data_IF_551695035077
#
_entry.id   IF_551695035077
#
_cell.length_a   1.000
_cell.length_b   1.000
_cell.length_c   1.000
_cell.angle_alpha   90.00
_cell.angle_beta   90.00
_cell.angle_gamma   90.00
#
_symmetry.space_group_name_H-M   'P 1'
#
loop_
_entity.id
_entity.type
_entity.pdbx_description
1 polymer ?
#
# COMPACT_ATOMS: atom_id res chain seq x y z
N UNK A 1 24.54 11.13 -21.01
CA UNK A 1 23.15 10.92 -20.52
C UNK A 1 22.70 9.96 -20.39
N UNK A 2 22.57 9.34 -19.16
CA UNK A 2 21.82 7.82 -18.46
C UNK A 2 20.01 8.02 -19.43
N UNK A 3 19.95 6.84 -19.87
CA UNK A 3 18.76 6.72 -19.74
C UNK A 3 17.49 6.08 -18.82
N UNK A 4 16.50 6.50 -18.74
CA UNK A 4 15.42 6.52 -17.50
C UNK A 4 14.89 5.48 -17.62
N UNK A 5 15.58 4.03 -18.10
CA UNK A 5 14.67 2.75 -18.51
C UNK A 5 16.19 1.82 -18.19
N UNK A 6 16.74 1.28 -16.80
CA UNK A 6 16.80 0.01 -16.82
C UNK A 6 16.01 -0.95 -16.78
N UNK A 7 15.27 -0.99 -17.77
CA UNK A 7 14.04 -2.13 -17.91
C UNK A 7 14.20 -2.98 -17.13
N UNK A 8 14.38 -3.58 -15.99
CA UNK A 8 14.50 -5.03 -15.67
C UNK A 8 13.41 -6.22 -15.74
N UNK A 9 13.57 -6.72 -16.73
CA UNK A 9 12.40 -7.89 -16.88
C UNK A 9 11.68 -7.98 -15.62
N UNK A 10 10.24 -7.95 -15.86
CA UNK A 10 9.08 -8.01 -14.82
C UNK A 10 9.92 -9.35 -14.17
N UNK A 11 9.86 -9.58 -12.48
CA UNK A 11 9.99 -10.44 -12.02
C UNK A 11 9.24 -11.99 -12.61
N UNK A 12 9.93 -13.10 -13.37
CA UNK A 12 9.40 -14.35 -13.71
C UNK A 12 9.08 -14.76 -12.17
N UNK A 13 7.93 -14.78 -11.81
CA UNK A 13 7.15 -15.86 -10.96
C UNK A 13 7.19 -17.05 -11.17
N UNK A 14 7.45 -17.90 -12.48
CA UNK A 14 7.54 -19.32 -12.85
C UNK A 14 9.12 -20.13 -13.09
N UNK A 15 9.76 -18.53 -12.62
CA UNK A 15 11.18 -19.22 -12.34
C UNK A 15 11.15 -19.14 -10.69
N UNK A 16 11.83 -20.09 -10.07
CA UNK A 16 11.47 -20.72 -8.35
C UNK A 16 11.83 -19.01 -7.48
N UNK A 17 10.61 -18.55 -6.85
CA UNK A 17 10.92 -18.07 -5.87
C UNK A 17 11.67 -17.92 -5.08
N UNK A 18 12.49 -17.16 -4.33
CA UNK A 18 13.07 -17.47 -2.70
C UNK A 18 12.32 -18.03 -2.03
N UNK A 19 12.18 -18.83 -1.07
CA UNK A 19 11.43 -19.50 -0.40
C UNK A 19 10.39 -19.04 0.54
N UNK A 20 10.96 -17.83 1.22
CA UNK A 20 9.93 -16.81 1.93
C UNK A 20 8.97 -16.41 1.17
N UNK A 21 9.39 -15.42 -0.61
CA UNK A 21 8.36 -14.94 -1.23
C UNK A 21 7.27 -15.51 -1.89
N UNK A 22 8.32 -16.95 -1.52
CA UNK A 22 7.16 -18.32 -2.49
C UNK A 22 6.00 -18.68 -1.21
N UNK A 23 6.03 -18.60 0.07
CA UNK A 23 5.29 -19.05 0.82
C UNK A 23 4.38 -17.66 0.63
N UNK A 24 4.67 -16.12 1.00
CA UNK A 24 4.01 -15.01 0.81
C UNK A 24 3.02 -15.36 -0.27
N UNK A 25 3.49 -15.26 -2.08
CA UNK A 25 3.12 -15.89 -2.90
C UNK A 25 2.01 -17.08 -2.90
N UNK A 26 1.99 -17.90 -2.10
CA UNK A 26 0.88 -19.00 -2.13
C UNK A 26 -0.35 -18.73 -1.10
N UNK A 27 0.26 -17.87 -0.24
CA UNK A 27 -0.61 -17.24 0.35
C UNK A 27 -1.79 -15.88 0.30
N UNK A 28 -1.06 -15.28 -1.11
CA UNK A 28 -1.70 -14.24 -1.04
C UNK A 28 -2.64 -13.43 -1.41
N UNK A 29 -3.91 -14.22 -1.40
CA UNK A 29 -5.30 -13.77 -1.46
C UNK A 29 -5.39 -14.09 0.37
N UNK A 30 -5.38 -14.96 0.98
CA UNK A 30 -6.05 -14.87 2.41
C UNK A 30 -4.94 -13.94 3.22
N UNK A 31 -3.54 -13.64 2.66
CA UNK A 31 -3.26 -12.42 3.29
C UNK A 31 -3.65 -11.39 3.04
N UNK A 32 -4.47 -11.03 2.06
CA UNK A 32 -5.00 -9.80 1.28
C UNK A 32 -6.58 -9.46 2.20
N UNK A 33 -6.85 -10.43 2.39
CA UNK A 33 -8.05 -10.75 3.37
C UNK A 33 -8.02 -10.31 4.66
N UNK A 34 -6.63 -11.33 5.43
CA UNK A 34 -6.58 -10.89 6.50
C UNK A 34 -5.74 -9.65 7.14
N UNK A 35 -5.11 -8.54 6.09
CA UNK A 35 -4.34 -7.58 6.24
C UNK A 35 -6.31 -6.56 5.93
N UNK A 36 -6.90 -7.04 5.20
CA UNK A 36 -7.94 -5.71 4.76
C UNK A 36 -8.37 -6.24 6.74
N UNK A 37 -9.07 -7.40 7.12
CA UNK A 37 -9.36 -7.36 8.31
C UNK A 37 -8.93 -6.99 9.73
N UNK A 38 -7.20 -6.75 9.18
CA UNK A 38 -6.54 -6.10 10.62
C UNK A 38 -6.60 -4.36 9.99
N UNK A 39 -6.73 -3.89 9.36
CA UNK A 39 -7.06 -2.56 8.55
C UNK A 39 -8.12 -2.06 9.40
N UNK A 40 -9.23 -2.81 8.96
CA UNK A 40 -10.59 -2.36 9.77
C UNK A 40 -10.44 -2.35 11.34
N UNK A 41 -10.07 -2.86 11.89
CA UNK A 41 -9.72 -3.66 13.57
C UNK A 41 -9.11 -2.14 13.72
N UNK A 42 -7.98 -1.95 13.11
CA UNK A 42 -7.53 -0.49 14.15
C UNK A 42 -7.63 0.48 13.31
N UNK A 43 -8.92 0.70 12.30
CA UNK A 43 -9.66 1.90 12.16
C UNK A 43 -10.91 1.43 11.52
N UNK A 44 -12.01 1.14 12.20
CA UNK A 44 -13.18 0.50 12.18
C UNK A 44 -14.32 1.34 11.03
N UNK A 45 -13.85 3.28 11.11
CA UNK A 45 -14.74 3.78 10.42
C UNK A 45 -14.18 3.45 8.74
N UNK A 46 -13.36 2.75 8.10
CA UNK A 46 -13.28 2.51 6.55
C UNK A 46 -14.60 1.38 6.60
N UNK A 47 -15.25 1.15 7.01
CA UNK A 47 -16.62 0.37 7.07
C UNK A 47 -17.37 1.60 6.60
N UNK A 48 -17.24 2.75 7.16
CA UNK A 48 -18.13 3.75 7.06
C UNK A 48 -18.34 4.60 5.66
N UNK A 49 -16.23 4.81 5.53
CA UNK A 49 -16.07 5.78 4.31
C UNK A 49 -16.03 4.47 3.06
N UNK A 50 -16.52 3.64 3.57
CA UNK A 50 -16.32 2.90 1.90
C UNK A 50 -17.45 2.29 1.63
N UNK A 51 -18.32 2.13 0.66
CA UNK A 51 -19.55 1.05 0.35
C UNK A 51 -18.98 -0.29 0.30
N UNK A 52 -20.29 -1.28 -0.04
CA UNK A 52 -19.49 -2.48 -0.03
C UNK A 52 -18.24 -2.63 -1.76
N UNK A 53 -19.05 -1.94 -2.08
CA UNK A 53 -18.44 -1.85 -3.92
C UNK A 53 -16.84 -1.21 -3.62
N UNK A 54 -16.78 -0.49 -2.94
CA UNK A 54 -15.20 0.42 -2.36
C UNK A 54 -14.79 -0.86 -1.70
N UNK A 55 -15.29 -1.63 -0.97
CA UNK A 55 -14.29 -2.21 -0.10
C UNK A 55 -13.97 -3.67 -0.44
N UNK A 56 -14.97 -4.30 -1.71
CA UNK A 56 -14.56 -5.48 -2.53
C UNK A 56 -13.68 -4.71 -3.58
N UNK A 57 -13.31 -3.78 -3.94
CA UNK A 57 -12.35 -3.06 -4.91
C UNK A 57 -11.22 -3.19 -4.08
N UNK A 58 -11.10 -2.55 -2.95
CA UNK A 58 -9.59 -2.38 -2.06
C UNK A 58 -9.49 -4.04 -1.34
N UNK A 59 -10.13 -5.00 -1.44
CA UNK A 59 -9.65 -6.37 -1.67
C UNK A 59 -8.68 -6.56 -2.61
N UNK A 60 -9.38 -6.43 -3.59
CA UNK A 60 -8.47 -6.55 -4.95
C UNK A 60 -7.19 -5.96 -4.93
N UNK A 61 -7.08 -4.60 -4.84
CA UNK A 61 -5.85 -4.08 -4.65
C UNK A 61 -5.29 -4.15 -3.62
N UNK A 62 -5.39 -4.90 -2.15
CA UNK A 62 -4.91 -5.12 -1.43
C UNK A 62 -3.72 -6.78 -1.64
N UNK A 63 -4.64 -7.44 -3.03
CA UNK A 63 -3.39 -8.64 -3.34
C UNK A 63 -2.51 -7.88 -4.50
N UNK A 64 -2.88 -7.38 -5.10
CA UNK A 64 -2.02 -6.17 -5.96
C UNK A 64 -1.06 -5.66 -4.94
N UNK A 65 -1.17 -5.53 -3.52
CA UNK A 65 -0.25 -4.52 -2.83
C UNK A 65 1.04 -5.87 -2.51
N UNK A 66 0.42 -6.90 -1.68
CA UNK A 66 0.74 -8.56 -1.51
C UNK A 66 2.17 -8.43 -2.80
N UNK A 67 1.20 -8.59 -3.53
CA UNK A 67 2.56 -9.17 -4.76
C UNK A 67 3.21 -8.36 -5.19
N UNK A 68 3.41 -6.89 -4.78
CA UNK A 68 4.69 -5.74 -4.74
C UNK A 68 5.56 -6.18 -3.78
N UNK A 69 4.69 -6.61 -2.38
CA UNK A 69 5.68 -7.45 -1.39
C UNK A 69 6.52 -8.61 -2.22
N UNK A 70 5.83 -9.56 -2.52
CA UNK A 70 6.73 -10.48 -3.57
C UNK A 70 7.88 -10.05 -4.64
N UNK A 71 7.05 -9.44 -5.24
CA UNK A 71 8.42 -8.46 -6.40
C UNK A 71 9.34 -8.06 -5.64
N UNK A 72 9.46 -7.48 -4.72
CA UNK A 72 10.13 -6.80 -4.07
C UNK A 72 11.22 -7.86 -3.32
N UNK A 73 10.31 -9.17 -2.54
CA UNK A 73 11.40 -10.37 -1.73
C UNK A 73 12.52 -10.68 -2.94
N UNK A 74 11.42 -11.08 -3.76
CA UNK A 74 12.31 -12.12 -5.01
C UNK A 74 13.22 -11.22 -5.83
N UNK A 75 13.26 -9.85 -6.09
CA UNK A 75 14.30 -9.12 -6.78
C UNK A 75 15.25 -8.63 -5.35
N UNK A 76 15.14 -9.11 -4.03
CA UNK A 76 16.15 -8.42 -2.99
C UNK A 76 16.14 -7.42 -3.19
N UNK A 77 14.70 -6.32 -3.88
CA UNK A 77 15.38 -5.12 -4.19
C UNK A 77 13.91 -4.30 -3.41
N UNK A 78 13.62 -3.01 -2.60
CA UNK A 78 12.37 -2.66 -2.41
C UNK A 78 12.20 -1.61 -3.30
N UNK A 79 12.67 -1.47 -4.73
CA UNK A 79 12.77 -0.40 -5.59
C UNK A 79 11.58 -0.54 -6.33
N UNK A 80 10.96 -1.86 -6.51
CA UNK A 80 10.35 -2.36 -7.74
C UNK A 80 8.84 -1.30 -6.89
N UNK A 81 8.41 -2.11 -5.41
CA UNK A 81 7.59 -1.57 -4.61
C UNK A 81 7.57 -0.06 -4.41
N UNK A 82 8.13 0.59 -3.94
CA UNK A 82 8.46 1.75 -4.52
C UNK A 82 7.83 2.90 -5.71
N UNK A 83 8.44 2.33 -6.66
CA UNK A 83 8.39 2.90 -8.15
C UNK A 83 6.51 2.62 -8.34
N UNK A 84 6.15 1.64 -8.01
CA UNK A 84 4.63 0.95 -8.17
C UNK A 84 3.71 2.31 -7.19
N UNK A 85 4.23 2.39 -5.84
CA UNK A 85 3.59 3.11 -4.73
C UNK A 85 3.35 4.91 -5.34
N UNK A 86 4.66 5.04 -5.97
CA UNK A 86 5.09 6.06 -6.18
C UNK A 86 4.04 6.61 -7.63
N UNK A 87 3.70 5.75 -8.94
CA UNK A 87 2.46 5.96 -9.76
C UNK A 87 1.16 5.79 -9.27
N UNK A 88 0.47 5.17 -7.72
CA UNK A 88 -0.41 5.16 -7.94
C UNK A 88 -1.17 6.39 -7.26
N UNK A 89 -0.61 7.20 -6.58
CA UNK A 89 -1.79 8.14 -5.94
C UNK A 89 -2.60 9.14 -6.57
N UNK A 90 -2.63 8.91 -7.98
CA UNK A 90 -3.56 10.21 -8.93
C UNK A 90 -4.76 8.84 -9.26
N UNK A 91 -4.48 7.58 -9.28
CA UNK A 91 -5.68 6.45 -9.33
C UNK A 91 -6.54 6.63 -7.83
N UNK A 92 -5.98 6.83 -6.78
CA UNK A 92 -6.54 6.36 -5.35
C UNK A 92 -7.36 7.32 -5.07
N UNK A 93 -6.65 8.63 -5.33
CA UNK A 93 -7.41 9.60 -5.37
C UNK A 93 -9.08 9.90 -6.36
N UNK A 94 -8.95 9.72 -7.35
CA UNK A 94 -9.69 9.66 -7.91
C UNK A 94 -11.19 8.65 -7.72
N UNK A 95 -10.67 7.21 -7.13
CA UNK A 95 -11.73 6.93 -6.02
C UNK A 95 -11.65 7.22 -4.61
N UNK A 96 -11.57 8.57 -4.38
CA UNK A 96 -11.78 8.94 -3.01
C UNK A 96 -11.09 8.29 -1.94
N UNK A 97 -10.40 7.28 -1.96
CA UNK A 97 -9.40 6.63 -0.68
C UNK A 97 -8.46 7.60 -0.63
N UNK A 98 -8.55 7.65 0.76
CA UNK A 98 -7.32 8.74 1.55
C UNK A 98 -6.44 7.60 1.15
N UNK A 99 -4.88 8.71 1.49
CA UNK A 99 -3.20 8.16 1.37
C UNK A 99 -3.28 6.81 2.41
N UNK A 100 -3.85 7.86 3.82
CA UNK A 100 -3.79 7.07 5.39
C UNK A 100 -4.27 5.40 5.00
N UNK A 101 -5.54 5.39 4.24
CA UNK A 101 -6.20 4.03 4.13
C UNK A 101 -5.30 2.90 3.81
N UNK A 102 -4.54 3.57 2.62
CA UNK A 102 -3.08 2.50 1.89
C UNK A 102 -2.44 2.39 2.80
N UNK A 103 -1.94 3.45 3.97
CA UNK A 103 -1.02 3.60 4.75
C UNK A 103 -1.03 2.54 5.62
N UNK A 104 -2.42 2.40 6.11
CA UNK A 104 -2.78 1.37 6.98
C UNK A 104 -3.00 0.27 6.69
N UNK A 105 -3.71 -0.05 5.22
CA UNK A 105 -3.38 -1.33 4.50
C UNK A 105 -2.28 -1.90 4.07
N UNK A 106 -1.14 -1.04 3.98
CA UNK A 106 0.30 -1.77 4.15
C UNK A 106 0.63 -1.98 5.57
N UNK A 107 0.86 -1.55 6.25
CA UNK A 107 1.25 -1.62 7.58
C UNK A 107 0.65 -2.78 7.85
N UNK A 108 -1.07 -3.31 7.52
CA UNK A 108 -1.87 -4.07 7.91
C UNK A 108 -1.30 -5.65 7.03
N UNK A 109 -0.80 -5.78 6.04
CA UNK A 109 -0.06 -6.47 5.10
C UNK A 109 1.03 -6.93 5.88
N UNK A 110 1.78 -6.10 6.23
CA UNK A 110 3.21 -6.43 7.06
C UNK A 110 3.13 -7.25 8.18
N UNK A 111 2.18 -6.89 8.95
CA UNK A 111 1.35 -7.77 9.99
C UNK A 111 0.61 -8.78 9.79
N UNK A 112 0.50 -9.24 8.60
CA UNK A 112 -0.51 -10.52 8.28
C UNK A 112 0.93 -11.00 7.50
N UNK A 113 1.55 -10.92 6.93
CA UNK A 113 2.93 -11.67 6.65
C UNK A 113 3.68 -12.03 7.83
N UNK A 114 3.93 -11.20 8.72
CA UNK A 114 4.68 -11.43 9.71
C UNK A 114 3.97 -12.65 10.84
N UNK A 115 2.58 -13.01 10.53
CA UNK A 115 2.10 -14.42 11.33
C UNK A 115 2.63 -15.63 10.83
N UNK A 116 3.19 -15.58 9.21
CA UNK A 116 3.37 -16.86 8.02
C UNK A 116 5.14 -16.57 8.31
N UNK A 117 5.71 -15.55 8.27
CA UNK A 117 7.26 -15.57 8.46
C UNK A 117 7.76 -15.70 9.75
N UNK A 118 8.79 -16.58 10.17
CA UNK A 118 9.61 -15.84 11.29
C UNK A 118 10.05 -14.67 10.88
N UNK A 119 10.52 -14.19 12.13
CA UNK A 119 11.31 -12.66 12.16
C UNK A 119 12.70 -12.54 11.49
N UNK A 120 13.38 -13.57 11.05
CA UNK A 120 14.59 -13.30 10.13
C UNK A 120 14.30 -13.54 8.85
N UNK A 121 13.00 -13.38 8.13
CA UNK A 121 12.44 -13.54 7.15
C UNK A 121 11.66 -11.85 7.02
N UNK A 122 11.81 -11.29 7.58
CA UNK A 122 10.60 -9.92 7.34
C UNK A 122 11.80 -8.84 6.75
N UNK A 123 12.87 -8.90 7.09
CA UNK A 123 13.98 -7.76 6.69
C UNK A 123 12.87 -7.24 5.00
N UNK A 124 12.92 -8.19 3.76
CA UNK A 124 12.80 -7.57 2.67
C UNK A 124 10.98 -7.08 2.84
N UNK A 125 10.54 -7.54 3.38
CA UNK A 125 8.80 -7.24 4.16
C UNK A 125 8.71 -5.66 4.25
N UNK A 126 9.80 -5.67 5.41
CA UNK A 126 9.66 -4.36 6.36
C UNK A 126 10.23 -3.42 5.24
N UNK A 127 11.61 -3.55 4.50
CA UNK A 127 11.87 -2.56 3.66
C UNK A 127 10.98 -2.18 2.55
N UNK A 128 10.09 -3.29 1.93
CA UNK A 128 9.21 -2.95 0.83
C UNK A 128 8.04 -2.34 1.27
N UNK A 129 6.98 -3.14 2.26
CA UNK A 129 6.45 -2.10 3.06
C UNK A 129 6.68 -0.53 3.32
N UNK A 130 7.46 -0.34 4.02
CA UNK A 130 8.69 1.07 3.79
C UNK A 130 8.72 2.06 2.97
N UNK A 131 9.02 0.78 2.17
CA UNK A 131 9.64 1.70 0.88
C UNK A 131 8.67 2.51 -0.37
N UNK A 132 6.46 1.53 0.01
CA UNK A 132 5.50 1.84 -0.66
C UNK A 132 4.92 3.03 0.77
N UNK A 133 5.46 3.24 1.30
CA UNK A 133 4.57 4.01 2.83
C UNK A 133 4.76 5.42 2.62
N UNK A 134 6.28 5.38 2.28
CA UNK A 134 7.35 6.93 2.02
C UNK A 134 6.59 7.36 0.52
N UNK A 135 6.58 7.41 -0.16
CA UNK A 135 5.87 8.15 -1.27
C UNK A 135 4.66 8.54 -0.64
N UNK A 136 4.05 7.55 -0.31
CA UNK A 136 2.29 8.23 -0.11
C UNK A 136 2.41 9.30 1.10
N UNK A 137 3.47 9.02 1.76
CA UNK A 137 3.12 10.19 3.00
C UNK A 137 3.07 11.19 2.55
N UNK A 138 4.20 11.92 1.23
CA UNK A 138 4.07 12.85 0.75
C UNK A 138 2.71 13.03 0.18
N UNK A 139 1.82 12.40 -0.12
CA UNK A 139 0.39 12.75 -0.89
C UNK A 139 -0.38 12.78 -0.14
N UNK A 140 -0.06 12.55 1.23
CA UNK A 140 -1.54 12.98 2.51
C UNK A 140 -2.42 14.25 1.84
N UNK A 141 -1.22 15.04 1.52
CA UNK A 141 -1.95 16.53 1.61
C UNK A 141 -2.53 16.67 0.14
N UNK A 142 -3.79 16.91 0.08
CA UNK A 142 -4.48 16.94 -1.71
C UNK A 142 -4.15 18.52 -1.55
N UNK A 143 -3.66 18.87 -2.46
CA UNK A 143 -3.69 20.58 -3.24
C UNK A 143 -5.45 20.63 -2.62
N UNK A 144 -5.97 21.30 -1.72
CA UNK A 144 -7.44 21.62 -1.75
C UNK A 144 -7.75 20.64 -0.71
N UNK A 145 -7.25 19.47 0.17
CA UNK A 145 -7.28 19.05 1.23
C UNK A 145 -7.57 19.75 2.72
N UNK A 146 -8.34 20.81 2.13
CA UNK A 146 -9.26 21.33 3.52
C UNK A 146 -10.03 20.39 4.44
N UNK A 147 -9.52 19.30 4.54
CA UNK A 147 -10.96 18.08 5.32
C UNK A 147 -10.56 18.82 6.69
N UNK A 148 -11.16 19.94 6.87
CA UNK A 148 -11.82 20.54 7.88
C UNK A 148 -11.75 21.71 7.73
N UNK A 149 -12.71 22.72 7.30
CA UNK A 149 -12.45 24.23 7.22
C UNK A 149 -12.04 24.42 8.21
N UNK A 150 -11.12 25.03 8.69
CA UNK A 150 -10.30 25.79 10.01
C UNK A 150 -11.23 26.74 10.09
N UNK A 151 -12.40 26.65 11.41
CA UNK A 151 -12.38 27.64 11.46
C UNK A 151 -12.66 29.05 11.64
N UNK A 152 -11.40 29.07 12.23
CA UNK A 152 -10.06 30.35 11.78
C UNK A 152 -9.75 30.88 10.54
N UNK A 153 -9.36 30.22 9.93
CA UNK A 153 -9.17 30.49 8.49
C UNK A 153 -10.41 30.65 7.34
N UNK A 154 -11.74 30.33 7.88
CA UNK A 154 -12.85 30.43 6.95
C UNK A 154 -13.40 31.78 7.37
N UNK A 155 -13.60 32.00 8.42
CA UNK A 155 -13.69 33.21 9.38
C UNK A 155 -12.60 34.71 8.86
N UNK A 156 -11.43 33.93 8.43
CA UNK A 156 -10.69 35.58 7.73
C UNK A 156 -11.06 35.61 6.51
N UNK A 157 -11.16 34.93 5.50
CA UNK A 157 -12.11 34.74 4.26
C UNK A 157 -13.07 35.28 4.14
N UNK A 158 -14.02 35.37 4.71
CA UNK A 158 -15.15 35.58 4.92
C UNK A 158 -15.40 37.21 5.17
N UNK A 159 -14.49 37.60 5.52
CA UNK A 159 -14.81 38.82 6.20
C UNK A 159 -13.79 40.18 5.68
N UNK A 160 -13.46 40.17 4.28
CA UNK A 160 -12.58 41.35 3.50
C UNK A 160 -13.64 41.10 2.06
#
# INVERSE_FOLDING_TARGET
>A
MTHPSLGLPAVDRTFGLPPAAARVDAARERLAVRALEIAIDRDPSLRDRHDEYAMRRLLRDTVVLVDRVVDAMAAGSPELARTFAEAIPPMYRRRKVPMDDLINLLQSIRTAIGNILPASEMAPVDEAVEAMIEPLRWHRRIAGDARKRNRLLAAIYKGA
#
